data_IF_526149999565
#
_entry.id   IF_526149999565
#
_cell.length_a   1.000
_cell.length_b   1.000
_cell.length_c   1.000
_cell.angle_alpha   90.00
_cell.angle_beta   90.00
_cell.angle_gamma   90.00
#
_symmetry.space_group_name_H-M   'P 1'
#
loop_
_entity.id
_entity.type
_entity.pdbx_description
1 polymer ?
#
# COMPACT_ATOMS: atom_id res chain seq x y z
N UNK A 1 19.03 -5.01 -1.16
CA UNK A 1 18.52 -4.11 -0.08
C UNK A 1 17.61 -3.90 -0.46
N UNK A 2 16.31 -3.55 0.68
CA UNK A 2 15.07 -2.46 0.32
C UNK A 2 14.17 -1.89 2.11
N UNK A 3 13.12 -1.42 1.49
CA UNK A 3 12.43 -0.91 2.35
C UNK A 3 10.81 -0.68 2.14
N UNK A 4 9.91 -0.76 3.42
CA UNK A 4 8.61 -0.81 3.16
C UNK A 4 7.77 -0.41 4.33
N UNK A 5 6.77 1.08 4.27
CA UNK A 5 6.62 1.60 5.29
C UNK A 5 5.28 1.11 5.56
N UNK A 6 4.62 0.84 7.00
CA UNK A 6 3.38 1.06 7.01
C UNK A 6 2.90 2.32 7.83
N UNK A 7 1.93 3.26 7.16
CA UNK A 7 1.61 4.00 8.03
C UNK A 7 -0.04 4.32 8.32
N UNK A 8 -0.25 4.18 9.53
CA UNK A 8 -1.86 3.90 9.95
C UNK A 8 -2.54 5.37 10.06
N UNK A 9 -3.79 4.94 9.37
CA UNK A 9 -4.68 6.34 9.58
C UNK A 9 -5.42 6.26 9.88
N UNK A 10 -6.41 5.25 10.47
CA UNK A 10 -7.44 5.22 11.51
C UNK A 10 -7.16 3.41 12.49
N UNK A 11 -8.44 3.47 13.19
CA UNK A 11 -8.12 2.68 14.11
C UNK A 11 -8.16 1.19 13.21
N UNK A 12 -9.09 1.17 11.65
CA UNK A 12 -9.12 -0.35 11.03
C UNK A 12 -8.63 -0.17 10.07
N UNK A 13 -7.85 1.39 9.52
CA UNK A 13 -7.22 1.27 7.96
C UNK A 13 -5.50 1.93 8.02
N UNK A 14 -4.96 0.64 7.54
CA UNK A 14 -3.62 1.27 7.04
C UNK A 14 -2.92 1.12 5.72
N UNK A 15 -2.18 2.44 5.35
CA UNK A 15 -1.23 2.36 4.19
C UNK A 15 -0.13 1.61 4.02
N UNK A 16 0.19 0.88 3.15
CA UNK A 16 1.67 0.50 2.42
C UNK A 16 2.38 1.68 1.92
N UNK A 17 2.99 2.29 2.58
CA UNK A 17 4.23 3.07 1.77
C UNK A 17 5.46 3.36 0.85
N UNK A 18 6.34 3.65 0.55
CA UNK A 18 7.25 3.22 0.13
C UNK A 18 8.08 2.01 0.35
N UNK A 19 7.51 1.02 -0.71
CA UNK A 19 8.17 -0.12 -0.85
C UNK A 19 8.91 -0.26 -2.20
N UNK A 20 10.22 -0.11 -2.03
CA UNK A 20 11.45 0.11 -2.65
C UNK A 20 12.35 -1.30 -2.52
N UNK A 21 12.93 -1.58 -3.54
CA UNK A 21 13.82 -2.88 -3.72
C UNK A 21 15.12 -2.67 -4.47
N UNK A 22 16.17 -2.50 -3.99
CA UNK A 22 17.20 -2.02 -4.86
C UNK A 22 17.22 -2.69 -6.33
N UNK A 23 17.68 -2.53 -7.21
CA UNK A 23 17.51 -2.96 -8.46
C UNK A 23 18.11 -4.07 -9.07
N UNK A 24 19.58 -4.37 -8.24
CA UNK A 24 20.14 -5.53 -8.65
C UNK A 24 19.51 -6.88 -6.89
N UNK A 25 18.92 -6.44 -6.40
CA UNK A 25 17.80 -7.51 -5.43
C UNK A 25 16.68 -7.26 -5.97
N UNK A 26 15.76 -7.10 -6.71
CA UNK A 26 14.92 -7.28 -7.24
C UNK A 26 14.66 -9.19 -7.85
N UNK A 27 13.30 -9.40 -7.63
CA UNK A 27 13.34 -10.91 -7.89
C UNK A 27 13.43 -12.06 -7.02
N UNK A 28 14.13 -11.66 -6.09
CA UNK A 28 14.29 -12.27 -4.91
C UNK A 28 13.74 -12.50 -4.08
N UNK A 29 12.58 -12.38 -4.02
CA UNK A 29 11.35 -12.23 -2.81
C UNK A 29 11.61 -11.04 -1.63
N UNK A 30 12.36 -9.91 -1.71
CA UNK A 30 12.76 -8.97 -1.12
C UNK A 30 11.28 -8.68 -0.77
N UNK A 31 10.69 -7.93 -1.48
CA UNK A 31 9.31 -7.35 -1.29
C UNK A 31 8.37 -7.90 -0.95
N UNK A 32 7.98 -9.40 -1.10
CA UNK A 32 7.04 -10.11 -0.40
C UNK A 32 7.46 -10.18 0.85
N UNK A 33 8.34 -10.11 1.35
CA UNK A 33 9.23 -10.52 2.59
C UNK A 33 8.64 -9.14 3.49
N UNK A 34 9.35 -8.07 2.86
CA UNK A 34 8.87 -6.90 3.08
C UNK A 34 7.67 -6.35 3.74
N UNK A 35 6.53 -6.78 2.61
CA UNK A 35 5.01 -6.28 2.35
C UNK A 35 4.43 -7.26 3.86
N UNK A 36 4.83 -8.40 4.40
CA UNK A 36 4.61 -9.79 5.02
C UNK A 36 4.53 -9.23 6.70
N UNK A 37 5.77 -8.44 6.74
CA UNK A 37 6.55 -7.91 7.96
C UNK A 37 5.29 -6.74 8.49
N UNK A 38 5.32 -5.66 7.41
CA UNK A 38 4.49 -4.56 7.72
C UNK A 38 2.85 -4.91 7.69
N UNK A 39 2.22 -6.29 6.95
CA UNK A 39 1.19 -6.28 7.43
C UNK A 39 0.87 -7.50 8.33
N UNK A 40 2.09 -8.09 8.49
CA UNK A 40 1.99 -8.52 10.64
C UNK A 40 2.07 -7.35 11.37
N UNK A 41 2.33 -6.61 11.37
CA UNK A 41 2.39 -6.06 12.32
C UNK A 41 0.96 -4.51 12.68
N UNK A 42 0.80 -4.52 11.00
CA UNK A 42 -1.16 -4.06 11.07
C UNK A 42 -2.06 -5.32 11.56
N UNK A 43 -1.48 -6.74 11.57
CA UNK A 43 -2.56 -7.16 12.48
C UNK A 43 -2.37 -7.15 13.80
N UNK A 44 -0.83 -7.15 13.97
CA UNK A 44 -0.73 -7.19 15.46
C UNK A 44 -1.36 -6.07 15.99
N UNK A 45 -1.44 -4.77 15.23
CA UNK A 45 -2.09 -3.26 16.14
C UNK A 45 -3.76 -3.05 15.76
N UNK A 46 -4.35 -4.39 15.22
CA UNK A 46 -5.81 -4.26 15.18
C UNK A 46 -6.48 -3.67 14.24
N UNK A 47 -5.51 -3.54 13.29
CA UNK A 47 -5.93 -2.93 11.60
C UNK A 47 -6.15 -4.16 10.98
N UNK A 48 -7.56 -3.87 10.12
CA UNK A 48 -8.95 -4.88 9.29
C UNK A 48 -8.61 -4.47 8.10
N UNK A 49 -7.71 -3.88 8.13
CA UNK A 49 -7.76 -3.05 5.96
C UNK A 49 -6.31 -2.47 5.70
N UNK A 50 -5.73 -2.62 4.65
CA UNK A 50 -4.74 -2.36 4.41
C UNK A 50 -4.98 -2.04 2.90
N UNK A 51 -4.53 -0.37 2.48
CA UNK A 51 -4.36 -0.69 1.10
C UNK A 51 -2.89 0.14 0.53
N UNK A 52 -3.00 0.42 -0.67
CA UNK A 52 -1.73 1.10 -1.30
C UNK A 52 -2.35 1.47 -2.84
N UNK A 53 -1.27 3.04 -2.60
CA UNK A 53 -1.53 3.33 -4.12
C UNK A 53 -0.12 2.94 -4.96
N UNK A 54 0.08 2.33 -6.30
CA UNK A 54 1.14 2.00 -7.02
C UNK A 54 0.72 2.34 -8.39
N UNK A 55 1.86 2.21 -9.06
CA UNK A 55 2.01 1.98 -10.19
C UNK A 55 2.32 0.66 -10.64
N UNK A 56 2.44 -0.38 -9.38
CA UNK A 56 2.70 -2.12 -9.61
C UNK A 56 1.36 -2.97 -9.08
N UNK A 57 0.31 -2.37 -9.88
CA UNK A 57 -0.78 -3.82 -8.88
C UNK A 57 -0.88 -4.96 -8.91
N UNK A 58 0.04 -5.51 -10.16
CA UNK A 58 0.03 -6.94 -10.04
C UNK A 58 1.03 -7.19 -8.91
N UNK A 59 1.75 -6.59 -8.27
CA UNK A 59 2.81 -7.12 -6.97
C UNK A 59 1.70 -7.69 -5.68
N UNK A 60 0.79 -6.56 -5.57
CA UNK A 60 0.29 -6.69 -4.60
C UNK A 60 -0.85 -7.56 -5.05
N UNK A 61 -1.66 -7.44 -6.25
CA UNK A 61 -2.74 -8.58 -6.56
C UNK A 61 -2.53 -10.26 -6.41
N UNK A 62 -0.86 -10.34 -6.20
CA UNK A 62 -0.29 -11.71 -6.24
C UNK A 62 -0.29 -12.08 -4.42
N UNK A 63 -0.40 -10.50 -3.82
CA UNK A 63 -0.43 -11.17 -2.37
C UNK A 63 -1.55 -10.69 -1.63
N UNK A 64 -2.80 -11.20 -2.33
CA UNK A 64 -3.85 -11.36 -1.92
C UNK A 64 -4.77 -10.03 -1.66
N UNK A 65 -4.29 -8.91 -2.25
CA UNK A 65 -4.91 -7.44 -2.56
C UNK A 65 -5.79 -7.53 -3.59
N UNK A 66 -6.80 -6.84 -3.90
CA UNK A 66 -7.81 -6.74 -4.90
C UNK A 66 -8.02 -4.54 -5.06
N UNK A 67 -7.72 -4.80 -6.47
CA UNK A 67 -8.24 -3.46 -7.24
C UNK A 67 -9.18 -2.96 -6.95
N UNK A 68 -9.16 -1.84 -6.39
CA UNK A 68 -10.20 -1.05 -5.36
C UNK A 68 -10.87 0.28 -6.39
N UNK A 69 -11.57 0.96 -6.42
CA UNK A 69 -11.71 2.76 -7.08
C UNK A 69 -11.32 3.14 -6.03
N UNK A 70 -10.62 4.45 -6.70
CA UNK A 70 -9.72 5.75 -5.27
C UNK A 70 -10.98 6.22 -4.72
N UNK A 71 -12.21 6.49 -5.44
CA UNK A 71 -13.46 7.04 -4.73
C UNK A 71 -14.13 6.34 -3.50
N UNK A 72 -13.53 4.82 -3.34
CA UNK A 72 -14.44 4.08 -2.35
C UNK A 72 -13.18 4.03 -1.05
N UNK A 73 -12.08 4.69 -1.43
CA UNK A 73 -10.97 4.70 -0.12
C UNK A 73 -11.86 6.13 0.37
N UNK A 74 -11.34 6.11 2.03
CA UNK A 74 -11.86 6.97 3.22
C UNK A 74 -11.53 8.46 2.26
N UNK A 75 -12.46 9.78 2.23
CA UNK A 75 -11.89 10.85 1.74
C UNK A 75 -10.73 11.38 2.77
N UNK A 76 -10.33 10.81 3.95
CA UNK A 76 -9.74 11.39 4.97
C UNK A 76 -8.24 11.00 4.49
N UNK A 77 -8.01 10.56 3.64
CA UNK A 77 -6.34 9.49 3.02
C UNK A 77 -6.15 10.68 2.12
N UNK A 78 -6.97 11.40 1.21
CA UNK A 78 -6.78 12.42 0.13
C UNK A 78 -6.06 13.73 0.96
N UNK A 79 -5.73 14.10 1.96
CA UNK A 79 -4.87 15.07 2.30
C UNK A 79 -3.63 15.12 1.97
N UNK A 80 -2.73 13.93 1.21
CA UNK A 80 -1.46 13.94 0.25
C UNK A 80 -2.11 13.73 -0.90
N UNK A 81 -3.28 13.48 -1.75
CA UNK A 81 -3.55 13.17 -2.70
C UNK A 81 -4.20 15.15 -3.16
N UNK A 82 -4.50 15.61 -1.93
CA UNK A 82 -4.73 17.44 -2.54
C UNK A 82 -4.02 17.86 -2.76
N UNK A 83 -2.93 17.97 -2.00
CA UNK A 83 -1.33 18.28 -2.36
C UNK A 83 -0.22 17.91 -3.12
N UNK A 84 -0.73 17.04 -3.93
CA UNK A 84 -0.42 16.64 -5.25
C UNK A 84 -0.33 16.78 -6.23
N UNK A 85 0.73 17.44 -7.20
CA UNK A 85 0.86 18.09 -8.26
C UNK A 85 0.06 17.15 -9.57
N UNK A 86 -0.19 16.26 -9.10
CA UNK A 86 -0.92 15.14 -10.44
C UNK A 86 -2.70 14.99 -10.09
N UNK A 87 -3.04 15.53 -8.77
CA UNK A 87 -4.49 15.36 -8.58
C UNK A 87 -5.30 16.37 -9.59
N UNK A 88 -6.49 15.91 -9.99
CA UNK A 88 -7.00 14.59 -9.54
C UNK A 88 -6.50 13.97 -10.89
N UNK A 89 -5.68 14.24 -11.75
CA UNK A 89 -5.32 13.28 -13.05
C UNK A 89 -3.80 12.21 -12.47
N UNK A 90 -4.28 11.56 -11.40
CA UNK A 90 -3.10 10.87 -10.54
C UNK A 90 -3.35 9.65 -11.20
N UNK A 91 -2.06 8.91 -11.57
CA UNK A 91 -2.23 7.60 -12.75
C UNK A 91 -1.92 5.77 -11.47
N UNK A 92 -1.64 6.45 -10.44
CA UNK A 92 -1.42 5.37 -9.74
C UNK A 92 -2.87 4.29 -9.59
N UNK A 93 -2.92 3.14 -9.38
CA UNK A 93 -3.49 1.66 -9.32
C UNK A 93 -3.41 2.29 -7.73
N UNK A 94 -5.30 1.86 -6.98
CA UNK A 94 -5.57 1.44 -5.93
C UNK A 94 -5.81 0.28 -5.81
N UNK A 95 -5.32 -0.01 -4.61
CA UNK A 95 -5.45 -2.00 -4.07
C UNK A 95 -5.60 -2.00 -2.90
N UNK A 96 -6.28 -2.98 -2.47
CA UNK A 96 -7.19 -2.90 -0.36
C UNK A 96 -6.70 -4.78 -0.50
N UNK A 97 -6.23 -4.78 0.66
CA UNK A 97 -6.69 -5.90 1.15
C UNK A 97 -7.55 -5.80 2.97
N UNK A 98 -8.34 -7.11 3.38
CA UNK A 98 -8.79 -7.50 4.03
C UNK A 98 -7.43 -8.33 4.73
N UNK A 99 -7.33 -7.71 6.31
CA UNK A 99 -6.75 -9.01 6.75
C UNK A 99 -6.68 -10.10 7.81
#
# INVERSE_FOLDING_TARGET
KGACALHILWEDLAEIRSLAVAEGSRRKGIGNRLLKICLREAKGLGIKRVFALTYQPEFFLKNSFKGIDKSKLPQKIWGDCLRCPRFPECDEDAVIMEL
#
